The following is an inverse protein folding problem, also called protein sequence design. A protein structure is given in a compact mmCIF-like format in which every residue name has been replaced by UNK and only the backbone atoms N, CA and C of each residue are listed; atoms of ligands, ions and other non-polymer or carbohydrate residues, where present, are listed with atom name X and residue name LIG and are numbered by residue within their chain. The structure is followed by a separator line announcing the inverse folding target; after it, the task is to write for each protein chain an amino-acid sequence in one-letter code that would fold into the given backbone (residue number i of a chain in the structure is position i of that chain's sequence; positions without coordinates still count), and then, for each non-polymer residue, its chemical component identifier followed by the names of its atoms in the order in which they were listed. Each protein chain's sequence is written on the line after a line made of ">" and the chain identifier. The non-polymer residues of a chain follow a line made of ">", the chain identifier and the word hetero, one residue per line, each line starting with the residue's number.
data_IF_513819469429
#
_entry.id   IF_513819469429
#
_cell.length_a   1.000
_cell.length_b   1.000
_cell.length_c   1.000
_cell.angle_alpha   90.00
_cell.angle_beta   90.00
_cell.angle_gamma   90.00
#
_symmetry.space_group_name_H-M   'P 1'
#
loop_
_entity.id
_entity.type
_entity.pdbx_description
1 polymer ?
#
# COMPACT_ATOMS: atom_id res chain seq x y z
N UNK A 1 46.46 36.97 -36.34
CA UNK A 1 45.87 35.71 -36.31
C UNK A 1 44.34 35.56 -35.61
N UNK A 2 43.37 35.11 -36.25
CA UNK A 2 42.44 34.92 -35.55
C UNK A 2 42.16 33.25 -35.27
N UNK A 3 41.66 32.86 -34.15
CA UNK A 3 41.60 31.91 -33.97
C UNK A 3 39.77 31.86 -33.16
N UNK A 4 39.04 31.02 -33.92
CA UNK A 4 37.65 30.99 -33.91
C UNK A 4 37.28 29.74 -33.03
N UNK A 5 37.25 29.36 -31.87
CA UNK A 5 36.84 28.26 -31.80
C UNK A 5 35.44 27.86 -31.57
N UNK A 6 35.15 26.88 -32.38
CA UNK A 6 33.58 26.56 -32.80
C UNK A 6 33.22 25.58 -31.17
N UNK A 7 32.66 25.87 -30.71
CA UNK A 7 31.82 24.81 -29.70
C UNK A 7 30.69 23.96 -29.98
N UNK A 8 31.13 23.03 -30.27
CA UNK A 8 30.06 22.25 -30.51
C UNK A 8 28.94 21.80 -29.44
N UNK A 9 28.11 21.83 -29.84
CA UNK A 9 26.99 21.82 -28.90
C UNK A 9 26.54 20.25 -29.21
N UNK A 10 27.04 19.37 -28.24
CA UNK A 10 26.72 18.34 -28.06
C UNK A 10 24.94 17.81 -27.87
N UNK A 11 24.49 17.53 -28.94
CA UNK A 11 23.53 16.98 -29.23
C UNK A 11 22.36 15.58 -27.83
N UNK A 12 21.57 16.91 -27.19
CA UNK A 12 20.71 16.08 -25.90
C UNK A 12 20.86 15.62 -26.57
N UNK A 13 21.51 14.23 -25.26
CA UNK A 13 20.80 12.54 -25.47
C UNK A 13 19.10 12.60 -25.53
N UNK A 14 18.90 11.69 -26.19
CA UNK A 14 17.39 11.20 -26.25
C UNK A 14 17.40 10.72 -25.07
N UNK A 15 15.87 11.47 -24.58
CA UNK A 15 15.41 10.91 -24.11
C UNK A 15 14.31 9.62 -24.21
N UNK A 16 15.04 8.36 -23.56
CA UNK A 16 13.76 7.21 -23.61
C UNK A 16 12.54 7.39 -23.54
N UNK A 17 12.84 6.63 -25.03
CA UNK A 17 10.76 6.21 -24.95
C UNK A 17 10.15 6.56 -23.90
N UNK A 18 9.62 7.48 -23.67
CA UNK A 18 8.54 7.83 -22.44
C UNK A 18 7.22 7.02 -22.10
N UNK A 19 7.26 5.65 -22.76
CA UNK A 19 5.76 5.25 -22.87
C UNK A 19 5.61 4.02 -21.43
N UNK A 20 4.33 4.75 -21.45
CA UNK A 20 4.02 4.68 -19.55
C UNK A 20 4.07 3.06 -19.48
N UNK A 21 4.57 2.68 -18.89
CA UNK A 21 4.98 1.34 -18.73
C UNK A 21 3.02 0.49 -18.47
N UNK A 22 2.98 -0.40 -19.63
CA UNK A 22 1.87 -1.61 -19.12
C UNK A 22 2.13 -2.34 -18.14
N UNK A 23 1.43 -2.37 -17.16
CA UNK A 23 1.32 -3.05 -16.21
C UNK A 23 0.58 -4.87 -17.03
N UNK A 24 1.13 -5.99 -16.85
CA UNK A 24 0.58 -7.23 -17.38
C UNK A 24 -0.82 -7.46 -16.96
N UNK A 25 -1.37 -8.04 -18.07
CA UNK A 25 -2.52 -8.80 -17.55
C UNK A 25 -1.88 -9.88 -16.34
N UNK A 26 -3.15 -10.19 -15.53
CA UNK A 26 -2.70 -11.45 -14.86
C UNK A 26 -3.14 -12.39 -15.42
N UNK A 27 -2.05 -13.60 -15.36
CA UNK A 27 -1.66 -14.92 -16.58
C UNK A 27 -1.33 -16.17 -15.51
N UNK A 28 -1.18 -16.41 -14.32
CA UNK A 28 -0.50 -17.45 -13.62
C UNK A 28 -1.01 -17.31 -11.90
N UNK A 29 -1.55 -18.14 -11.73
CA UNK A 29 -1.74 -18.11 -10.19
C UNK A 29 -0.49 -18.33 -9.38
N UNK A 30 -0.95 -17.34 -7.80
CA UNK A 30 0.40 -17.33 -7.04
C UNK A 30 1.51 -16.54 -7.80
N UNK A 31 1.56 -16.11 -8.88
CA UNK A 31 2.50 -15.22 -8.97
C UNK A 31 2.10 -13.89 -9.06
N UNK A 32 3.18 -12.91 -8.35
CA UNK A 32 2.80 -11.49 -7.98
C UNK A 32 4.13 -11.09 -9.03
N UNK A 33 3.84 -9.85 -10.17
CA UNK A 33 4.74 -9.03 -10.86
C UNK A 33 5.31 -8.00 -9.59
N UNK A 34 6.48 -7.70 -9.80
CA UNK A 34 7.13 -6.59 -9.31
C UNK A 34 6.21 -5.52 -9.36
N UNK A 35 6.69 -4.46 -8.38
CA UNK A 35 5.80 -4.07 -7.70
C UNK A 35 6.67 -2.03 -8.05
N UNK A 36 5.68 -1.06 -8.74
CA UNK A 36 6.51 -0.25 -9.43
C UNK A 36 6.00 0.96 -9.05
N UNK A 37 6.85 1.93 -8.16
CA UNK A 37 6.30 2.92 -7.80
C UNK A 37 7.42 4.14 -8.45
N UNK A 38 6.56 5.31 -8.27
CA UNK A 38 7.88 6.53 -8.15
C UNK A 38 8.28 6.60 -6.86
N UNK A 39 9.87 7.34 -6.75
CA UNK A 39 9.83 7.82 -5.50
C UNK A 39 8.78 8.73 -4.56
N UNK A 40 8.65 8.61 -3.33
CA UNK A 40 7.84 9.09 -2.22
C UNK A 40 7.48 10.44 -2.73
N UNK A 41 7.00 10.85 -2.89
CA UNK A 41 6.29 12.40 -3.56
C UNK A 41 6.70 13.08 -4.50
N UNK A 42 7.73 12.22 -5.51
CA UNK A 42 7.76 12.32 -6.95
C UNK A 42 6.26 12.86 -7.66
N UNK A 43 5.97 13.64 -8.74
CA UNK A 43 4.76 13.23 -9.42
C UNK A 43 4.75 12.09 -10.09
N UNK A 44 3.66 11.21 -10.50
CA UNK A 44 3.45 10.94 -11.80
C UNK A 44 4.11 11.16 -13.04
N UNK A 45 4.55 10.02 -13.40
CA UNK A 45 4.84 10.53 -15.05
C UNK A 45 3.80 10.93 -16.19
N UNK A 46 4.23 11.56 -17.14
CA UNK A 46 3.01 11.54 -18.05
C UNK A 46 2.87 10.44 -18.76
N UNK A 47 1.25 10.07 -18.95
CA UNK A 47 1.16 8.74 -20.21
C UNK A 47 1.38 9.35 -21.14
N UNK A 48 2.47 8.73 -21.72
CA UNK A 48 2.84 8.98 -23.44
C UNK A 48 2.24 8.50 -24.43
N UNK A 49 1.05 7.57 -24.16
CA UNK A 49 0.20 7.10 -24.73
C UNK A 49 -0.21 8.22 -26.02
N UNK A 50 0.26 8.28 -27.43
CA UNK A 50 -0.21 8.82 -28.67
C UNK A 50 -0.79 10.55 -28.59
N UNK A 51 -1.15 11.36 -29.72
CA UNK A 51 -0.97 12.64 -29.95
C UNK A 51 -2.83 13.02 -29.10
N UNK A 52 -3.61 11.90 -28.12
CA UNK A 52 -4.74 12.27 -27.67
C UNK A 52 -5.02 12.27 -26.31
N UNK A 53 -4.38 12.32 -25.61
CA UNK A 53 -3.86 12.81 -24.00
C UNK A 53 -4.40 11.42 -23.23
N UNK A 54 -4.28 11.48 -22.12
CA UNK A 54 -4.66 10.61 -21.00
C UNK A 54 -5.92 9.57 -21.07
N UNK A 55 -6.57 9.74 -22.05
CA UNK A 55 -7.78 8.99 -22.70
C UNK A 55 -7.39 7.67 -23.33
N UNK A 56 -5.94 7.98 -23.73
CA UNK A 56 -6.05 6.79 -24.23
C UNK A 56 -4.97 5.29 -23.55
N UNK A 57 -4.68 5.25 -22.45
CA UNK A 57 -4.08 4.47 -21.98
C UNK A 57 -4.95 3.32 -21.05
N UNK A 58 -4.19 1.94 -22.06
CA UNK A 58 -5.16 0.73 -21.95
C UNK A 58 -4.38 0.14 -20.99
N UNK A 59 -4.47 0.62 -19.31
CA UNK A 59 -4.14 -0.24 -18.56
C UNK A 59 -4.98 -0.99 -18.18
N UNK A 60 -5.12 -2.33 -17.43
CA UNK A 60 -6.14 -3.29 -16.83
C UNK A 60 -6.78 -2.72 -15.78
N UNK A 61 -7.27 -1.38 -15.77
CA UNK A 61 -7.82 -0.93 -14.23
C UNK A 61 -9.36 -1.63 -14.30
N UNK A 62 -10.20 -1.54 -15.59
CA UNK A 62 -11.87 -2.10 -15.29
C UNK A 62 -11.76 -3.57 -14.91
N UNK A 63 -10.82 -4.59 -15.91
CA UNK A 63 -10.54 -5.59 -15.46
C UNK A 63 -9.94 -6.13 -14.06
N UNK A 64 -9.22 -5.22 -13.85
CA UNK A 64 -8.94 -5.61 -12.29
C UNK A 64 -9.48 -5.29 -10.75
N UNK A 65 -10.79 -4.01 -11.36
CA UNK A 65 -11.58 -4.06 -10.32
C UNK A 65 -12.62 -4.84 -10.86
N UNK A 66 -13.44 -5.68 -11.89
CA UNK A 66 -14.04 -6.57 -12.18
C UNK A 66 -13.66 -7.84 -11.19
N UNK A 67 -12.22 -7.88 -10.79
CA UNK A 67 -12.31 -9.50 -10.23
C UNK A 67 -11.90 -8.76 -8.49
N UNK A 68 -11.61 -7.77 -8.19
CA UNK A 68 -12.20 -7.81 -7.15
C UNK A 68 -13.38 -7.67 -6.66
N UNK A 69 -14.20 -6.64 -7.44
CA UNK A 69 -15.63 -6.93 -7.36
C UNK A 69 -16.37 -8.47 -7.20
N UNK A 70 -16.16 -9.28 -8.12
CA UNK A 70 -16.10 -10.48 -8.24
C UNK A 70 -15.88 -11.12 -6.55
N UNK A 71 -14.51 -11.35 -6.17
CA UNK A 71 -13.90 -11.76 -4.99
C UNK A 71 -14.90 -10.49 -3.62
N UNK A 72 -15.32 -9.91 -4.19
CA UNK A 72 -16.38 -9.07 -2.60
C UNK A 72 -17.98 -9.83 -2.96
N UNK A 73 -18.37 -10.28 -3.94
CA UNK A 73 -19.36 -11.14 -4.10
C UNK A 73 -19.41 -12.84 -3.78
N UNK A 74 -17.95 -12.99 -3.65
CA UNK A 74 -18.05 -14.43 -3.24
C UNK A 74 -17.24 -15.43 -4.21
N UNK A 75 -17.01 -14.67 -5.34
CA UNK A 75 -16.71 -15.57 -6.54
C UNK A 75 -15.13 -15.59 -6.31
N UNK A 76 -14.18 -16.73 -6.65
CA UNK A 76 -13.02 -16.65 -6.72
C UNK A 76 -12.53 -17.33 -7.95
N UNK A 77 -12.40 -16.62 -8.91
CA UNK A 77 -11.57 -16.64 -9.81
C UNK A 77 -9.99 -17.40 -10.03
N UNK A 78 -10.12 -18.51 -10.63
CA UNK A 78 -8.95 -18.94 -10.52
C UNK A 78 -7.51 -17.90 -10.65
N UNK A 79 -7.46 -16.99 -12.07
CA UNK A 79 -6.43 -15.98 -12.34
C UNK A 79 -5.41 -15.18 -11.20
N UNK A 80 -6.18 -15.16 -9.76
CA UNK A 80 -5.34 -14.70 -8.74
C UNK A 80 -5.22 -15.65 -7.62
N UNK A 81 -5.36 -16.86 -8.00
CA UNK A 81 -5.36 -17.97 -6.62
C UNK A 81 -4.24 -17.79 -6.04
N UNK A 82 -3.93 -17.70 -4.97
CA UNK A 82 -2.71 -17.91 -3.82
C UNK A 82 -1.95 -19.45 -3.88
N UNK A 83 -1.00 -19.76 -4.02
CA UNK A 83 -0.16 -21.23 -3.66
C UNK A 83 -1.03 -21.89 -2.77
N UNK A 84 -1.44 -22.91 -3.29
CA UNK A 84 -1.88 -24.02 -2.31
C UNK A 84 -0.96 -24.54 -0.85
N UNK A 85 0.40 -24.69 -1.14
CA UNK A 85 1.05 -25.00 0.19
C UNK A 85 1.11 -23.95 1.09
N UNK A 86 0.80 -24.32 2.77
CA UNK A 86 0.97 -23.37 3.12
C UNK A 86 2.29 -22.18 3.63
N UNK A 87 3.24 -22.55 3.68
CA UNK A 87 3.98 -22.24 3.68
C UNK A 87 5.00 -21.32 2.25
N UNK A 88 4.02 -21.36 1.03
CA UNK A 88 3.80 -21.05 -0.08
C UNK A 88 3.28 -19.57 0.08
N UNK A 89 2.41 -19.88 0.56
CA UNK A 89 0.85 -19.10 0.56
C UNK A 89 1.43 -17.93 1.94
N UNK A 90 1.84 -18.37 2.90
CA UNK A 90 2.42 -17.33 3.83
C UNK A 90 3.48 -16.74 3.23
N UNK A 91 4.24 -16.68 2.82
CA UNK A 91 5.15 -15.69 1.55
C UNK A 91 4.51 -15.14 0.67
N UNK A 92 3.28 -15.44 -0.22
CA UNK A 92 2.34 -14.69 -0.60
C UNK A 92 1.73 -13.90 -0.11
N UNK A 93 1.11 -13.82 0.88
CA UNK A 93 0.39 -13.54 1.95
C UNK A 93 1.51 -11.94 2.25
N UNK A 94 2.29 -12.44 2.70
CA UNK A 94 3.37 -11.46 2.92
C UNK A 94 3.82 -10.48 2.20
N UNK A 95 4.33 -10.94 1.09
CA UNK A 95 5.00 -9.89 -0.44
C UNK A 95 3.37 -9.47 -0.93
N UNK A 96 2.07 -9.87 -1.18
CA UNK A 96 1.28 -9.18 -1.65
C UNK A 96 0.62 -8.06 -0.52
N UNK A 97 0.58 -8.58 0.88
CA UNK A 97 0.26 -8.02 1.82
C UNK A 97 0.85 -6.55 1.47
N UNK A 98 2.37 -6.51 1.51
CA UNK A 98 2.94 -5.48 1.78
C UNK A 98 3.44 -4.47 0.39
N UNK A 99 3.08 -5.72 -0.68
CA UNK A 99 2.80 -4.28 -1.79
C UNK A 99 1.69 -3.36 -2.40
N UNK A 100 0.33 -4.07 -1.32
CA UNK A 100 -0.56 -3.22 -0.91
C UNK A 100 -0.39 -2.46 0.05
N UNK A 101 0.24 -2.43 1.18
CA UNK A 101 0.37 -1.74 2.33
C UNK A 101 1.12 -0.20 1.55
N UNK A 102 2.52 -0.67 0.56
CA UNK A 102 3.33 0.71 0.32
C UNK A 102 2.29 1.43 -0.79
N UNK A 103 1.67 0.50 -1.74
CA UNK A 103 1.17 1.61 -2.81
C UNK A 103 -0.02 2.14 -1.87
N UNK A 104 -0.78 1.91 -0.85
CA UNK A 104 -1.68 2.46 0.69
C UNK A 104 -1.10 3.61 0.84
N UNK A 105 -0.11 3.28 1.68
CA UNK A 105 1.10 4.97 1.72
C UNK A 105 1.04 5.71 1.34
N UNK A 106 1.57 5.79 -0.51
CA UNK A 106 1.92 6.91 -1.07
C UNK A 106 0.09 7.62 -1.54
N UNK A 107 -0.75 6.99 -1.27
CA UNK A 107 -2.13 6.96 -1.56
C UNK A 107 -2.24 7.97 -0.69
N UNK A 108 -2.25 7.43 1.04
CA UNK A 108 -2.05 8.30 2.24
C UNK A 108 -1.62 9.84 2.23
N UNK A 109 -0.09 9.93 1.37
CA UNK A 109 1.06 10.43 1.69
C UNK A 109 0.17 11.83 0.70
N UNK A 110 -0.51 11.31 -0.52
CA UNK A 110 -0.88 11.99 -1.54
C UNK A 110 -2.40 12.86 -0.64
N UNK A 111 -2.77 12.18 -0.55
CA UNK A 111 -3.93 12.61 0.20
C UNK A 111 -3.55 13.34 1.87
N UNK A 112 -3.37 13.01 2.67
CA UNK A 112 -2.59 14.30 4.05
C UNK A 112 -1.98 15.36 3.31
N UNK A 113 -1.08 15.19 1.93
CA UNK A 113 -0.65 16.72 1.48
C UNK A 113 -1.66 17.50 0.65
N UNK A 114 -2.73 16.45 0.32
CA UNK A 114 -3.90 17.50 -0.10
C UNK A 114 -4.64 18.31 0.99
N UNK A 115 -5.06 17.86 2.29
CA UNK A 115 -5.30 17.95 3.30
C UNK A 115 -4.46 19.18 4.22
N UNK A 116 -3.14 18.94 4.22
CA UNK A 116 -2.45 19.73 4.82
C UNK A 116 -2.24 21.15 4.11
N UNK A 117 -2.57 21.19 2.38
CA UNK A 117 -2.31 22.37 1.87
C UNK A 117 -3.71 23.34 1.40
N UNK A 118 -4.86 22.22 1.78
CA UNK A 118 -6.09 22.78 1.85
C UNK A 118 -6.81 23.83 2.22
N UNK A 119 -7.38 25.08 2.15
CA UNK A 119 -7.48 26.03 2.85
C UNK A 119 -9.07 25.92 3.90
N UNK A 120 -9.73 24.96 3.08
CA UNK A 120 -10.92 24.64 3.83
C UNK A 120 -10.87 23.08 3.16
N UNK A 121 -10.61 22.26 3.92
CA UNK A 121 -10.51 20.73 3.71
C UNK A 121 -11.95 20.29 4.34
N UNK A 122 -12.15 19.06 3.41
CA UNK A 122 -13.72 18.48 3.58
C UNK A 122 -13.82 17.52 4.40
N UNK A 123 -14.95 16.82 5.47
CA UNK A 123 -14.91 16.26 6.27
C UNK A 123 -15.00 14.73 5.37
N UNK A 124 -14.91 14.71 4.16
CA UNK A 124 -14.69 13.92 3.10
C UNK A 124 -13.73 13.10 2.98
N UNK A 125 -12.52 14.44 2.87
CA UNK A 125 -11.64 14.26 2.60
C UNK A 125 -10.27 13.04 4.06
N UNK A 126 -10.95 13.84 4.88
CA UNK A 126 -10.53 12.99 6.61
C UNK A 126 -10.81 11.63 6.85
N UNK A 127 -12.14 11.54 6.39
CA UNK A 127 -12.58 9.64 6.13
C UNK A 127 -12.29 9.17 5.17
N UNK A 128 -11.29 9.39 4.04
CA UNK A 128 -10.96 8.71 2.88
C UNK A 128 -9.32 8.53 3.59
N UNK A 129 -8.95 9.44 4.04
CA UNK A 129 -7.72 8.50 4.74
C UNK A 129 -7.89 7.90 5.88
N UNK A 130 -8.59 8.29 6.82
CA UNK A 130 -9.28 7.12 7.63
C UNK A 130 -9.65 5.56 7.18
N UNK A 131 -10.51 5.78 6.04
CA UNK A 131 -10.77 4.49 5.17
C UNK A 131 -8.99 3.77 4.81
N UNK A 132 -7.98 4.69 4.35
CA UNK A 132 -7.20 3.98 3.68
C UNK A 132 -6.52 3.46 4.66
N UNK A 133 -6.76 3.81 6.35
CA UNK A 133 -5.87 3.45 7.30
C UNK A 133 -6.80 1.96 8.15
N UNK A 134 -8.24 2.12 7.73
CA UNK A 134 -8.51 0.81 7.85
C UNK A 134 -8.26 -0.57 7.04
N UNK A 135 -8.04 0.18 5.65
CA UNK A 135 -7.30 -0.77 4.62
C UNK A 135 -6.24 -1.37 5.37
N UNK A 136 -5.15 -0.26 5.62
CA UNK A 136 -3.57 -0.73 6.01
C UNK A 136 -3.87 -1.59 7.46
N UNK A 137 -5.19 -1.54 7.95
CA UNK A 137 -4.98 -2.20 9.22
C UNK A 137 -5.42 -3.65 8.73
N UNK A 138 -6.44 -3.94 7.83
CA UNK A 138 -6.52 -5.21 7.60
C UNK A 138 -5.44 -5.54 6.66
N UNK A 139 -4.73 -5.15 5.96
CA UNK A 139 -3.63 -5.80 5.33
C UNK A 139 -2.41 -6.10 6.05
N UNK A 140 -2.75 -5.77 7.38
CA UNK A 140 -1.77 -6.21 8.60
C UNK A 140 -2.10 -7.42 8.79
N UNK A 141 -3.43 -7.62 9.50
CA UNK A 141 -3.78 -9.01 9.94
C UNK A 141 -3.68 -10.30 8.46
N UNK A 142 -4.16 -9.96 7.63
CA UNK A 142 -3.28 -10.75 6.61
C UNK A 142 -2.17 -10.94 6.23
N UNK A 143 -1.59 -9.94 6.03
CA UNK A 143 -0.16 -10.32 5.86
C UNK A 143 0.60 -11.19 7.28
N UNK A 144 0.12 -10.97 8.58
CA UNK A 144 0.62 -11.23 9.80
C UNK A 144 -0.41 -12.65 10.13
N UNK A 145 -1.55 -13.21 9.24
CA UNK A 145 -2.27 -13.97 9.27
C UNK A 145 -1.70 -16.01 9.71
N UNK A 146 -0.18 -15.63 9.69
CA UNK A 146 -0.15 -17.05 9.66
C UNK A 146 0.59 -17.28 11.96
N UNK A 147 0.78 -18.34 11.98
CA UNK A 147 1.14 -18.67 13.27
C UNK A 147 2.77 -18.26 13.69
N UNK A 148 3.33 -17.90 14.45
CA UNK A 148 4.22 -17.33 15.50
C UNK A 148 5.34 -18.52 14.96
N UNK A 149 5.46 -19.69 14.90
CA UNK A 149 6.22 -20.92 14.30
C UNK A 149 6.58 -20.55 12.65
N UNK A 150 5.08 -20.87 11.99
CA UNK A 150 5.30 -20.69 10.29
C UNK A 150 6.09 -18.93 9.78
N UNK A 151 5.73 -17.77 10.71
CA UNK A 151 6.73 -16.96 10.51
C UNK A 151 7.61 -16.88 10.86
N UNK A 152 8.10 -17.39 12.09
CA UNK A 152 9.75 -17.97 12.07
C UNK A 152 10.84 -18.60 11.23
N UNK A 153 10.23 -19.90 10.82
CA UNK A 153 10.44 -20.74 9.67
C UNK A 153 10.35 -20.35 8.12
N UNK A 154 9.71 -19.34 7.78
CA UNK A 154 9.57 -18.80 6.37
C UNK A 154 9.60 -17.16 5.97
N UNK A 155 8.92 -16.29 6.66
CA UNK A 155 8.92 -15.22 6.17
C UNK A 155 10.14 -14.37 7.19
N UNK A 156 10.17 -15.07 8.62
CA UNK A 156 11.52 -14.23 9.08
C UNK A 156 13.44 -14.80 8.93
N UNK A 157 12.94 -16.09 8.55
CA UNK A 157 14.09 -16.76 7.80
C UNK A 157 14.80 -15.76 6.88
N UNK A 158 13.30 -15.65 5.54
CA UNK A 158 13.71 -15.60 4.66
C UNK A 158 14.35 -13.86 4.85
N UNK A 159 13.59 -13.05 5.72
CA UNK A 159 14.07 -11.63 6.52
C UNK A 159 15.42 -11.35 6.73
N UNK A 160 16.02 -12.41 7.32
CA UNK A 160 17.10 -12.56 8.54
C UNK A 160 18.08 -13.04 6.83
N UNK A 161 17.98 -13.98 6.17
CA UNK A 161 18.67 -14.15 5.01
C UNK A 161 19.12 -13.25 4.45
N UNK A 162 18.07 -12.17 4.07
CA UNK A 162 18.13 -11.11 3.48
C UNK A 162 19.48 -10.05 4.18
N UNK A 163 18.85 -9.34 5.47
CA UNK A 163 19.48 -8.73 6.43
C UNK A 163 19.17 -9.33 7.48
N UNK A 164 20.41 -8.99 8.71
CA UNK A 164 20.24 -9.55 9.89
C UNK A 164 19.49 -8.37 10.67
N UNK A 165 19.35 -7.45 10.45
CA UNK A 165 18.64 -6.55 10.69
C UNK A 165 17.58 -5.75 10.05
N UNK A 166 17.21 -6.48 9.34
CA UNK A 166 15.78 -5.88 8.65
C UNK A 166 14.74 -5.50 8.76
N UNK A 167 14.04 -4.72 8.83
CA UNK A 167 12.71 -3.58 9.39
C UNK A 167 12.31 -3.21 8.49
N UNK A 168 10.61 -3.41 9.13
CA UNK A 168 9.74 -2.83 8.30
C UNK A 168 9.88 -0.95 8.08
N UNK A 169 10.82 -0.45 9.13
CA UNK A 169 10.88 0.77 9.33
C UNK A 169 11.83 1.30 7.59
N UNK A 170 12.52 0.30 7.50
CA UNK A 170 13.23 0.82 5.94
C UNK A 170 12.46 1.32 5.20
N UNK A 171 11.03 0.99 4.80
CA UNK A 171 9.70 1.46 3.88
C UNK A 171 10.04 3.07 3.78
N UNK A 172 10.46 3.85 2.25
CA UNK A 172 10.63 4.53 2.19
C UNK A 172 9.19 5.78 1.94
N UNK A 173 8.01 5.05 1.58
CA UNK A 173 7.17 5.93 1.04
C UNK A 173 6.08 5.94 2.56
N UNK A 174 6.50 5.21 3.96
CA UNK A 174 5.81 5.66 5.18
C UNK A 174 6.27 6.67 5.76
N UNK A 175 7.97 7.25 5.16
CA UNK A 175 8.22 8.43 5.71
C UNK A 175 7.60 9.58 6.20
N UNK A 176 7.19 10.19 4.97
CA UNK A 176 6.27 11.72 4.82
C UNK A 176 4.71 11.97 5.81
N UNK A 177 4.58 10.52 6.12
CA UNK A 177 2.93 10.46 7.20
C UNK A 177 3.42 11.05 8.23
N UNK A 178 4.15 10.28 8.92
CA UNK A 178 4.24 11.27 10.83
C UNK A 178 4.46 12.29 10.52
N UNK A 179 5.02 13.28 9.68
CA UNK A 179 5.09 14.49 9.50
C UNK A 179 3.66 15.12 9.26
N UNK A 180 3.30 14.82 8.16
CA UNK A 180 1.96 15.19 7.43
C UNK A 180 1.13 14.97 8.91
N UNK A 181 0.72 14.16 9.59
CA UNK A 181 -0.44 13.94 10.60
C UNK A 181 -0.27 14.86 11.70
N UNK A 182 1.83 15.40 11.94
CA UNK A 182 1.86 16.48 13.14
C UNK A 182 1.14 17.78 12.51
N UNK A 183 2.06 17.95 11.02
CA UNK A 183 0.94 19.10 10.52
C UNK A 183 -0.17 19.29 10.54
N UNK A 184 -0.81 18.33 9.97
CA UNK A 184 -2.54 18.31 10.38
C UNK A 184 -3.14 18.61 11.77
N UNK A 185 -2.40 18.04 12.87
CA UNK A 185 -2.71 18.32 14.09
C UNK A 185 -2.83 19.70 14.80
N UNK A 186 -1.24 20.51 14.12
CA UNK A 186 -1.30 21.83 14.34
C UNK A 186 -2.13 22.75 13.82
N UNK A 187 -2.83 22.70 12.48
CA UNK A 187 -3.46 23.57 11.50
C UNK A 187 -5.07 23.13 11.54
N UNK A 188 -5.51 22.09 12.23
CA UNK A 188 -7.00 21.80 12.38
C UNK A 188 -7.17 21.34 13.16
N UNK A 189 -8.64 21.39 14.13
CA UNK A 189 -9.32 20.83 15.44
C UNK A 189 -9.08 19.98 15.60
N UNK A 190 -8.88 19.24 17.07
CA UNK A 190 -8.69 17.72 17.31
C UNK A 190 -10.38 17.30 16.71
N UNK A 191 -11.60 17.95 16.49
CA UNK A 191 -12.65 17.15 16.49
C UNK A 191 -13.08 17.07 14.93
N UNK A 192 -12.87 18.16 14.37
CA UNK A 192 -12.14 17.94 12.68
C UNK A 192 -11.49 16.50 12.54
N UNK A 193 -10.44 16.11 13.16
CA UNK A 193 -9.49 14.98 12.79
C UNK A 193 -10.06 13.62 13.57
N UNK A 194 -10.86 13.68 14.08
CA UNK A 194 -10.95 12.56 15.06
C UNK A 194 -11.34 11.26 14.07
N UNK A 195 -11.54 11.15 13.51
CA UNK A 195 -12.00 9.57 12.16
C UNK A 195 -10.29 9.60 12.06
N UNK A 196 -9.93 10.47 11.69
CA UNK A 196 -8.24 10.33 10.96
C UNK A 196 -7.48 9.49 12.55
N UNK A 197 -7.49 10.45 13.29
CA UNK A 197 -6.37 10.09 14.55
C UNK A 197 -6.80 8.64 15.45
N UNK A 198 -8.04 8.54 15.63
CA UNK A 198 -8.54 6.88 15.49
C UNK A 198 -8.26 5.99 14.84
N UNK A 199 -8.63 5.92 13.36
CA UNK A 199 -8.32 4.94 12.32
C UNK A 199 -6.43 4.74 12.71
N UNK A 200 -5.63 5.80 12.51
CA UNK A 200 -4.08 5.50 12.88
C UNK A 200 -3.68 5.12 14.16
N UNK A 201 -4.48 5.20 15.09
CA UNK A 201 -4.20 4.62 16.38
C UNK A 201 -4.81 3.38 16.19
N UNK A 202 -6.01 2.99 15.99
CA UNK A 202 -5.88 1.58 15.65
C UNK A 202 -5.16 0.81 14.70
N UNK A 203 -4.85 0.96 13.75
CA UNK A 203 -3.61 0.65 12.87
C UNK A 203 -2.51 0.25 13.73
N UNK A 204 -2.08 1.59 14.36
CA UNK A 204 -0.92 1.29 15.36
C UNK A 204 -0.87 -0.33 16.38
N UNK A 205 -2.20 -0.17 17.19
CA UNK A 205 -2.52 -0.81 17.95
C UNK A 205 -2.45 -2.45 17.20
N UNK A 206 -3.06 -2.42 16.26
CA UNK A 206 -3.27 -3.47 15.12
C UNK A 206 -1.49 -4.54 14.45
N UNK A 207 -1.16 -3.15 14.30
CA UNK A 207 0.57 -3.64 14.22
C UNK A 207 1.36 -3.87 15.20
N UNK A 208 1.29 -3.48 16.36
CA UNK A 208 2.03 -3.47 17.32
C UNK A 208 1.69 -5.40 17.67
N UNK A 209 -0.05 -5.55 17.78
CA UNK A 209 -0.32 -6.89 18.44
C UNK A 209 -0.31 -7.81 17.32
N UNK A 210 -0.22 -7.79 15.88
CA UNK A 210 0.49 -8.39 14.91
C UNK A 210 1.87 -8.98 15.18
N UNK A 211 2.84 -7.99 15.81
CA UNK A 211 4.06 -7.76 15.63
C UNK A 211 4.52 -8.74 16.82
N UNK A 212 3.52 -8.56 18.64
CA UNK A 212 3.73 -9.93 18.95
C UNK A 212 3.59 -10.64 19.00
N UNK A 213 2.60 -11.23 18.46
CA UNK A 213 2.08 -12.35 17.60
C UNK A 213 2.70 -13.16 17.43
N UNK A 214 3.54 -12.63 16.19
CA UNK A 214 4.34 -13.29 15.22
C UNK A 214 5.74 -13.79 16.11
N UNK A 215 6.28 -12.68 17.11
CA UNK A 215 7.47 -12.50 17.57
C UNK A 215 7.54 -12.42 19.07
N UNK A 216 6.64 -13.01 20.03
CA UNK A 216 6.46 -13.33 21.03
C UNK A 216 7.06 -12.68 22.27
N UNK A 217 8.62 -13.34 22.14
CA UNK A 217 9.34 -12.80 22.83
C UNK A 217 10.50 -11.58 22.43
N UNK A 218 9.74 -11.10 21.79
CA UNK A 218 9.49 -9.12 21.47
C UNK A 218 11.12 -8.87 20.68
N UNK A 219 11.89 -9.77 20.29
CA UNK A 219 12.83 -9.86 19.59
C UNK A 219 12.79 -9.10 18.07
N UNK A 220 12.92 -7.42 18.20
CA UNK A 220 13.36 -6.69 16.79
C UNK A 220 14.62 -7.41 16.12
N UNK A 221 14.73 -7.84 15.41
CA UNK A 221 15.51 -7.76 14.36
C UNK A 221 17.03 -6.63 14.57
N UNK A 222 16.13 -5.07 14.09
CA UNK A 222 16.66 -4.01 14.38
C UNK A 222 17.74 -3.84 15.44
N UNK A 223 16.83 -4.13 16.74
CA UNK A 223 17.56 -4.49 18.21
C UNK A 223 18.79 -5.72 18.33
N UNK A 224 18.11 -6.23 18.07
CA UNK A 224 19.00 -7.71 17.97
C UNK A 224 20.44 -7.52 17.20
N UNK A 225 20.06 -6.51 16.57
CA UNK A 225 21.04 -6.05 15.59
C UNK A 225 22.28 -5.03 16.19
N UNK A 226 22.03 -4.63 17.44
CA UNK A 226 22.34 -3.15 17.89
C UNK A 226 22.54 -1.75 17.37
N UNK A 227 21.21 -1.69 16.77
CA UNK A 227 21.08 -0.33 16.39
C UNK A 227 20.51 0.47 17.21
N UNK A 228 20.41 2.28 16.84
CA UNK A 228 20.03 2.77 18.41
C UNK A 228 18.64 3.13 17.70
N UNK A 229 17.08 3.46 18.70
CA UNK A 229 16.40 4.20 17.74
C UNK A 229 16.78 5.64 17.53
N UNK A 230 16.52 6.28 16.58
CA UNK A 230 16.21 7.47 16.21
C UNK A 230 17.19 8.17 14.73
N UNK A 231 17.88 7.04 14.67
CA UNK A 231 19.31 7.43 13.21
C UNK A 231 18.18 7.33 11.79
N UNK A 232 17.20 7.11 11.69
CA UNK A 232 16.57 6.84 11.00
C UNK A 232 16.91 5.67 9.24
N UNK A 233 16.43 5.33 8.58
CA UNK A 233 17.30 4.38 7.86
C UNK A 233 17.98 5.14 6.99
N UNK A 234 19.43 4.10 5.95
CA UNK A 234 19.77 4.33 5.53
C UNK A 234 19.35 4.43 4.27
N UNK A 235 19.67 5.25 2.95
CA UNK A 235 19.75 4.80 1.49
C UNK A 235 19.86 3.44 1.03
N UNK A 236 20.97 2.57 1.65
CA UNK A 236 21.15 1.29 1.36
C UNK A 236 20.33 0.57 2.22
N UNK A 237 19.85 0.68 3.26
CA UNK A 237 18.50 -0.27 3.94
C UNK A 237 17.59 -0.20 2.84
N UNK A 238 16.72 1.39 3.03
CA UNK A 238 15.72 1.36 2.00
C UNK A 238 15.63 0.82 0.31
N UNK A 239 17.02 0.50 0.13
CA UNK A 239 17.41 -0.25 -1.52
C UNK A 239 16.96 -1.59 -0.81
N UNK A 240 17.97 -2.53 -0.05
CA UNK A 240 17.76 -3.40 1.18
C UNK A 240 15.64 -3.92 1.22
N UNK A 241 15.05 -2.55 1.98
CA UNK A 241 13.91 -3.01 1.63
C UNK A 241 12.95 -3.06 0.47
N UNK A 242 13.18 -2.52 -0.69
CA UNK A 242 12.64 -2.48 -1.64
C UNK A 242 13.23 -4.08 -2.68
N UNK A 243 14.08 -3.95 -2.68
CA UNK A 243 14.72 -5.38 -3.16
C UNK A 243 14.32 -6.24 -2.43
N UNK A 244 14.29 -6.95 -1.20
CA UNK A 244 13.57 -7.92 -0.76
C UNK A 244 11.72 -7.87 -0.78
N UNK A 245 10.62 -6.71 -0.60
CA UNK A 245 9.45 -7.06 -1.31
C UNK A 245 9.51 -6.47 -3.24
N UNK A 246 10.47 -6.53 -3.47
CA UNK A 246 10.37 -6.77 -5.25
C UNK A 246 9.70 -5.13 -5.70
N UNK A 247 10.03 -4.50 -4.98
CA UNK A 247 9.84 -2.83 -5.22
C UNK A 247 10.28 -1.98 -6.36
N UNK A 248 10.11 -1.86 -7.58
CA UNK A 248 11.22 -1.03 -8.29
C UNK A 248 10.99 0.41 -8.27
N UNK A 249 11.54 0.99 -8.29
CA UNK A 249 11.85 2.94 -8.46
C UNK A 249 11.83 3.19 -9.72
N UNK A 250 11.27 3.87 -10.34
CA UNK A 250 11.14 4.76 -11.40
C UNK A 250 9.95 4.88 -11.82
N UNK A 251 9.68 5.62 -13.27
CA UNK A 251 8.91 6.39 -14.11
C UNK A 251 7.62 5.05 -14.23
N UNK A 252 6.19 5.95 -13.28
CA UNK A 252 4.69 5.27 -13.99
C UNK A 252 4.00 6.60 -13.74
N UNK A 253 3.22 6.16 -14.87
CA UNK A 253 1.90 6.95 -15.12
C UNK A 253 0.71 6.86 -13.62
N UNK A 254 -0.12 7.58 -13.86
CA UNK A 254 -0.87 7.24 -12.46
C UNK A 254 -1.72 6.19 -12.71
N UNK A 255 -2.23 6.06 -14.06
CA UNK A 255 -3.24 5.00 -14.59
C UNK A 255 -2.43 3.83 -13.64
N UNK A 256 -1.08 3.56 -14.14
CA UNK A 256 -0.13 2.14 -14.13
C UNK A 256 -0.15 2.31 -12.81
N UNK A 257 -0.33 3.08 -12.60
CA UNK A 257 -0.27 2.99 -10.48
C UNK A 257 -1.38 2.59 -10.14
N UNK A 258 -2.47 2.91 -10.48
CA UNK A 258 -3.82 2.30 -10.16
C UNK A 258 -3.62 1.12 -10.40
N UNK A 259 -3.92 0.89 -11.68
CA UNK A 259 -3.61 -0.73 -11.95
C UNK A 259 -3.30 -1.52 -11.08
N UNK A 260 -2.17 -1.50 -10.91
CA UNK A 260 -0.97 -2.13 -9.89
C UNK A 260 -1.47 -2.14 -8.63
N UNK A 261 -1.95 -1.43 -8.20
CA UNK A 261 -2.72 -0.93 -6.70
C UNK A 261 -4.08 -1.64 -6.39
N UNK A 262 -4.58 -1.84 -7.61
CA UNK A 262 -6.05 -2.67 -7.76
C UNK A 262 -6.21 -4.04 -7.78
N UNK A 263 -4.79 -4.76 -8.55
CA UNK A 263 -4.35 -5.93 -9.21
C UNK A 263 -3.88 -6.92 -7.42
N UNK A 264 -3.41 -5.64 -6.49
CA UNK A 264 -2.95 -6.18 -5.45
C UNK A 264 -3.45 -6.48 -4.33
N UNK A 265 -4.49 -5.07 -4.35
CA UNK A 265 -6.01 -5.57 -3.62
C UNK A 265 -6.53 -6.51 -3.78
N UNK A 266 -7.16 -6.63 -5.60
CA UNK A 266 -8.11 -7.80 -5.57
C UNK A 266 -6.91 -9.33 -5.24
N UNK A 267 -5.80 -9.27 -5.58
CA UNK A 267 -5.31 -10.86 -4.83
C UNK A 267 -5.40 -11.50 -3.82
N UNK A 268 -5.32 -9.86 -2.47
CA UNK A 268 -6.01 -10.33 -1.06
C UNK A 268 -7.22 -10.33 -1.00
N UNK A 269 -8.14 -9.39 -1.89
CA UNK A 269 -8.90 -9.97 -1.79
C UNK A 269 -9.67 -11.83 -1.72
N UNK A 270 -9.44 -11.74 -2.96
CA UNK A 270 -9.51 -12.96 -3.47
C UNK A 270 -8.66 -14.18 -2.53
N UNK A 271 -7.76 -14.55 -1.71
CA UNK A 271 -7.10 -14.90 -1.01
C UNK A 271 -7.84 -15.07 0.20
N UNK A 272 -8.87 -13.92 0.58
CA UNK A 272 -9.14 -13.70 1.33
C UNK A 272 -10.70 -14.47 1.60
N UNK A 273 -11.24 -14.14 0.35
CA UNK A 273 -12.57 -14.85 0.06
C UNK A 273 -12.16 -16.82 0.02
N UNK A 274 -10.94 -17.32 -0.33
CA UNK A 274 -10.79 -18.85 -0.43
C UNK A 274 -10.54 -19.22 0.78
N UNK A 275 -9.79 -18.30 1.76
CA UNK A 275 -9.37 -18.88 2.78
C UNK A 275 -9.47 -18.34 4.27
N UNK A 276 -10.27 -17.52 3.89
CA UNK A 276 -10.15 -16.47 5.04
C UNK A 276 -8.98 -15.70 5.53
N UNK A 277 -9.43 -14.95 6.44
CA UNK A 277 -8.31 -13.34 6.86
C UNK A 277 -7.18 -14.51 7.74
N UNK A 278 -7.46 -15.23 8.43
CA UNK A 278 -6.44 -16.09 9.57
C UNK A 278 -6.48 -16.91 8.73
N UNK A 279 -5.22 -17.67 8.74
CA UNK A 279 -5.11 -18.70 8.95
C UNK A 279 -5.71 -20.44 9.65
N UNK A 280 -5.42 -21.68 9.69
CA UNK A 280 -6.39 -22.39 10.92
C UNK A 280 -6.08 -22.45 11.75
N UNK A 281 -3.92 -22.04 11.76
CA UNK A 281 -3.21 -22.75 13.10
C UNK A 281 -2.60 -21.11 13.43
N UNK A 282 -3.56 -20.10 12.94
CA UNK A 282 -3.23 -18.65 13.93
C UNK A 282 -3.85 -18.68 14.91
N UNK A 283 -2.88 -17.81 16.00
CA UNK A 283 -3.52 -17.93 17.44
C UNK A 283 -4.30 -16.05 17.13
N UNK A 284 -5.33 -16.46 17.94
CA UNK A 284 -6.06 -14.70 18.11
C UNK A 284 -4.73 -13.54 18.60
N UNK A 285 -5.14 -12.34 18.28
CA UNK A 285 -4.27 -11.26 18.14
C UNK A 285 -4.67 -10.57 19.93
N UNK A 286 -4.14 -10.80 20.55
CA UNK A 286 -4.11 -9.73 22.01
C UNK A 286 -4.19 -8.25 21.38
N UNK A 287 -5.44 -7.62 22.06
CA UNK A 287 -5.80 -6.61 22.22
C UNK A 287 -6.97 -6.44 23.05
N UNK A 288 -7.37 -4.68 23.68
CA UNK A 288 -8.18 -4.52 24.18
C UNK A 288 -9.42 -4.77 23.64
N UNK A 289 -10.55 -5.11 24.88
CA UNK A 289 -12.17 -5.33 24.00
C UNK A 289 -12.50 -4.62 23.35
N UNK A 290 -12.30 -3.26 23.82
CA UNK A 290 -12.93 -2.23 21.59
C UNK A 290 -11.91 -2.39 20.89
N UNK A 291 -10.53 -2.40 20.70
CA UNK A 291 -10.24 -2.44 19.75
C UNK A 291 -10.22 -4.16 18.86
N UNK A 292 -10.01 -4.89 19.98
CA UNK A 292 -11.08 -6.07 19.32
C UNK A 292 -12.00 -6.46 18.59
N UNK A 293 -13.19 -5.58 18.84
CA UNK A 293 -14.42 -5.57 18.60
C UNK A 293 -14.23 -4.56 17.29
N UNK A 294 -13.21 -3.74 17.14
CA UNK A 294 -12.98 -3.09 16.03
C UNK A 294 -12.20 -3.94 14.74
N UNK A 295 -11.54 -4.79 15.18
CA UNK A 295 -10.27 -5.60 14.41
C UNK A 295 -11.51 -6.36 13.64
N UNK A 296 -12.34 -7.26 14.81
CA UNK A 296 -13.40 -7.97 14.02
C UNK A 296 -13.78 -7.73 13.33
N UNK A 297 -14.62 -6.32 13.55
CA UNK A 297 -15.44 -5.67 11.98
C UNK A 297 -14.95 -5.38 10.88
N UNK A 298 -13.51 -5.24 10.95
CA UNK A 298 -12.55 -4.93 9.76
C UNK A 298 -12.71 -6.74 9.15
N UNK A 299 -12.15 -7.23 9.79
CA UNK A 299 -12.18 -8.90 9.51
C UNK A 299 -13.39 -9.32 9.09
N UNK A 300 -14.77 -9.45 9.30
CA UNK A 300 -16.10 -9.55 8.87
C UNK A 300 -16.39 -8.63 7.56
N UNK A 301 -16.14 -7.05 7.40
CA UNK A 301 -15.87 -6.43 6.43
C UNK A 301 -14.32 -6.72 5.75
N UNK A 302 -13.87 -7.46 5.70
CA UNK A 302 -12.48 -7.53 4.79
C UNK A 302 -12.91 -6.83 3.23
N UNK A 303 -13.67 -7.64 2.38
CA UNK A 303 -13.59 -7.20 0.93
C UNK A 303 -14.27 -5.86 0.92
N UNK A 304 -15.63 -5.52 1.78
CA UNK A 304 -15.68 -3.95 1.75
C UNK A 304 -14.62 -3.35 2.14
N UNK A 305 -13.79 -3.18 3.28
CA UNK A 305 -12.79 -2.37 3.67
C UNK A 305 -11.49 -2.31 2.49
N UNK A 306 -11.31 -3.43 1.97
CA UNK A 306 -10.08 -3.44 0.14
C UNK A 306 -11.36 -2.94 -0.90
N UNK A 307 -12.39 -2.78 -1.33
CA UNK A 307 -13.20 -2.47 -2.36
C UNK A 307 -13.31 -0.80 -1.67
N UNK A 308 -13.57 -0.15 -0.30
CA UNK A 308 -12.94 1.29 -0.33
C UNK A 308 -11.82 2.01 -0.34
N UNK A 309 -10.84 1.39 -0.19
CA UNK A 309 -9.41 1.49 -0.49
C UNK A 309 -9.34 1.69 -1.86
N UNK A 310 -9.75 0.45 -2.61
CA UNK A 310 -10.46 0.78 -3.89
C UNK A 310 -10.45 1.33 -4.55
N UNK A 311 -11.30 2.36 -4.15
CA UNK A 311 -12.62 3.58 -4.58
C UNK A 311 -11.52 4.30 -4.27
N UNK A 312 -10.73 5.00 -3.22
CA UNK A 312 -10.11 6.04 -2.83
C UNK A 312 -9.31 5.90 -3.93
N UNK A 313 -8.35 4.92 -4.13
CA UNK A 313 -7.20 4.92 -4.95
C UNK A 313 -7.63 5.63 -6.44
N UNK A 314 -8.63 4.99 -7.09
CA UNK A 314 -9.09 4.89 -8.47
C UNK A 314 -9.92 6.91 -8.44
N UNK A 315 -10.03 6.99 -7.06
CA UNK A 315 -10.47 8.86 -7.19
C UNK A 315 -9.08 9.61 -6.87
N UNK A 316 -7.85 9.21 -7.10
CA UNK A 316 -6.91 10.25 -7.21
C UNK A 316 -6.95 10.67 -8.26
N UNK A 317 -7.51 10.36 -9.92
CA UNK A 317 -7.05 10.84 -11.24
C UNK A 317 -7.42 11.99 -11.29
N UNK A 318 -8.84 12.97 -10.14
CA UNK A 318 -8.96 14.14 -10.87
C UNK A 318 -8.87 15.06 -10.31
N UNK A 319 -8.08 16.19 -11.11
CA UNK A 319 -7.85 17.26 -10.65
C UNK A 319 -9.12 17.66 -9.92
N UNK A 320 -8.74 18.38 -8.46
CA UNK A 320 -9.68 18.56 -7.71
C UNK A 320 -10.98 17.59 -7.43
N UNK A 321 -11.27 17.44 -6.32
CA UNK A 321 -12.32 18.39 -5.06
C UNK A 321 -13.96 18.17 -5.44
N UNK A 322 -14.28 17.56 -6.64
CA UNK A 322 -15.23 17.60 -6.89
C UNK A 322 -16.28 16.34 -6.83
N UNK A 323 -15.48 15.62 -6.62
CA UNK A 323 -17.08 14.03 -6.37
C UNK A 323 -17.06 14.33 -4.86
N UNK A 324 -16.41 14.78 -4.12
CA UNK A 324 -16.99 15.18 -2.22
C UNK A 324 -17.75 16.45 -2.28
N UNK A 325 -18.85 16.95 -3.43
CA UNK A 325 -19.64 17.45 -3.12
C UNK A 325 -21.00 17.10 -3.53
N UNK A 326 -21.43 15.44 -3.47
CA UNK A 326 -22.33 15.09 -4.06
C UNK A 326 -22.71 14.42 -2.21
N UNK A 327 -24.24 14.10 -1.64
CA UNK A 327 -24.41 13.83 -1.21
C UNK A 327 -24.95 12.07 -1.09
N UNK A 328 -24.71 11.27 -2.37
CA UNK A 328 -25.36 10.43 -2.56
C UNK A 328 -24.56 9.38 -1.95
N UNK A 329 -23.25 8.95 -1.45
CA UNK A 329 -22.75 8.56 -1.18
C UNK A 329 -23.49 7.91 0.57
N UNK A 330 -24.21 8.95 1.06
CA UNK A 330 -24.25 8.87 2.42
C UNK A 330 -25.75 7.93 2.69
N UNK A 331 -26.23 7.14 1.43
CA UNK A 331 -27.83 6.54 1.58
C UNK A 331 -27.43 5.23 1.64
N UNK A 332 -26.27 4.63 1.55
CA UNK A 332 -26.39 2.83 1.18
C UNK A 332 -26.01 1.94 2.45
N UNK A 333 -25.62 2.59 3.34
CA UNK A 333 -25.14 2.24 4.22
C UNK A 333 -25.98 2.72 6.04
N UNK A 334 -27.48 2.99 5.51
CA UNK A 334 -28.15 2.84 6.60
C UNK A 334 -29.16 1.89 6.60
#
# INVERSE_FOLDING_TARGET
>A
MSGAGSHHLGTVSSYPDHRCRRVPAASIPGQVDDLVLTMPGEPFSPCSGEPGGAAACDQPIDADLCLLHDAARGACPTLLSPPSDLNERTRYRWLVGHHAVVAIWQSQTRLLRLLANATRPTPGAVRAVARLYDTYSLLFLYAGSCSARRYADTVRADMYAHHPAFSGQWGRDYEPIPQLLRRLRRTHSASFLAPLVDAAKLNHRVHVAIANKLVPAGGSLLRDAGRKPGDGPSDHERDLFDSFFRIRRGPSCQRAYIAQTIRRIAHVAHDICEHGVNDPDSSEVELSTSDARAVQHIEENATRVLLHGAEIVTSLDYHAVTIWRQPALARATA
#
